data_IF_359849605711
#
_entry.id   IF_359849605711
#
_cell.length_a   1.000
_cell.length_b   1.000
_cell.length_c   1.000
_cell.angle_alpha   90.00
_cell.angle_beta   90.00
_cell.angle_gamma   90.00
#
_symmetry.space_group_name_H-M   'P 1'
#
loop_
_entity.id
_entity.type
_entity.pdbx_description
1 polymer ?
#
# COMPACT_ATOMS: atom_id res chain seq x y z
N UNK A 1 -7.45 19.32 10.39
CA UNK A 1 -7.16 19.00 9.11
C UNK A 1 -6.49 17.55 9.55
N UNK A 2 -6.58 16.16 8.84
CA UNK A 2 -6.34 15.01 8.97
C UNK A 2 -4.69 14.60 8.53
N UNK A 3 -4.25 13.92 9.33
CA UNK A 3 -2.60 13.80 9.05
C UNK A 3 -2.53 12.25 9.09
N UNK A 4 -2.38 12.22 7.64
CA UNK A 4 -1.48 10.37 7.23
C UNK A 4 -0.73 10.31 8.49
N UNK A 5 -0.70 9.06 8.97
CA UNK A 5 -0.22 7.92 10.41
C UNK A 5 1.45 7.88 9.59
N UNK A 6 2.05 7.34 10.04
CA UNK A 6 3.92 6.91 9.58
C UNK A 6 3.08 5.23 8.59
N UNK A 7 3.23 5.26 7.54
CA UNK A 7 3.15 3.82 7.23
C UNK A 7 4.83 3.79 6.39
N UNK A 8 5.38 3.26 6.74
CA UNK A 8 6.61 2.73 6.46
C UNK A 8 6.66 1.72 4.82
N UNK A 9 6.68 2.73 4.00
CA UNK A 9 5.90 1.19 2.58
C UNK A 9 7.06 1.85 1.47
N UNK A 10 7.83 0.99 0.85
CA UNK A 10 8.54 1.14 -0.16
C UNK A 10 7.84 1.93 -1.61
N UNK A 11 8.56 2.74 -1.70
CA UNK A 11 7.46 3.71 -3.06
C UNK A 11 6.71 4.78 -2.72
N UNK A 12 6.68 4.74 -1.20
CA UNK A 12 5.35 5.86 -0.76
C UNK A 12 5.13 6.90 -1.25
N UNK A 13 4.11 7.39 -2.15
CA UNK A 13 3.91 8.72 -1.81
C UNK A 13 3.64 9.73 -1.45
N UNK A 14 3.74 9.96 0.05
CA UNK A 14 3.67 10.61 1.19
C UNK A 14 3.94 11.72 0.80
N UNK A 15 5.30 12.19 0.51
CA UNK A 15 5.64 13.04 -0.02
C UNK A 15 5.57 14.19 -0.98
N UNK A 16 4.68 13.52 -1.78
CA UNK A 16 4.50 13.77 -3.47
C UNK A 16 2.84 13.88 -3.85
N UNK A 17 1.91 13.38 -2.54
CA UNK A 17 0.78 13.10 -2.66
C UNK A 17 -0.32 14.57 -3.03
N UNK A 18 0.44 15.11 -2.05
CA UNK A 18 -0.54 16.92 -2.51
C UNK A 18 -0.12 17.42 -3.65
N UNK A 19 1.21 17.33 -4.64
CA UNK A 19 1.73 17.56 -5.46
C UNK A 19 0.66 17.07 -6.49
N UNK A 20 0.38 15.44 -6.62
CA UNK A 20 -0.01 15.03 -8.01
C UNK A 20 -1.53 15.31 -7.67
N UNK A 21 -2.52 15.58 -6.50
CA UNK A 21 -3.55 15.51 -6.02
C UNK A 21 -3.69 16.78 -6.70
N UNK A 22 -3.01 18.08 -6.27
CA UNK A 22 -3.08 19.26 -6.94
C UNK A 22 -3.01 19.47 -8.69
N UNK A 23 -2.95 18.60 -8.77
CA UNK A 23 -2.91 18.45 -10.72
C UNK A 23 -4.81 17.68 -11.31
N UNK A 24 -5.17 17.30 -9.70
CA UNK A 24 -6.40 16.94 -10.47
C UNK A 24 -7.32 17.80 -10.65
N UNK A 25 -8.53 17.35 -11.86
CA UNK A 25 -9.23 18.44 -12.51
C UNK A 25 -10.46 18.76 -11.77
N UNK A 26 -10.63 19.71 -11.42
CA UNK A 26 -11.89 20.67 -10.88
C UNK A 26 -13.10 19.87 -10.85
N UNK A 27 -13.47 19.20 -11.58
CA UNK A 27 -14.68 18.44 -12.01
C UNK A 27 -14.53 17.12 -11.73
N UNK A 28 -13.88 16.76 -11.25
CA UNK A 28 -13.32 15.09 -11.10
C UNK A 28 -14.08 14.91 -9.08
N UNK A 29 -14.82 14.29 -8.88
CA UNK A 29 -15.78 13.92 -7.32
C UNK A 29 -14.96 12.23 -7.25
N UNK A 30 -14.55 11.76 -8.32
CA UNK A 30 -14.14 9.96 -7.84
C UNK A 30 -12.92 9.65 -8.19
N UNK A 31 -11.90 8.97 -7.53
CA UNK A 31 -11.31 8.21 -7.52
C UNK A 31 -10.79 6.93 -7.54
N UNK A 32 -9.93 6.50 -8.44
CA UNK A 32 -9.51 5.32 -8.26
C UNK A 32 -7.93 4.98 -8.05
N UNK A 33 -7.62 4.75 -7.26
CA UNK A 33 -6.54 3.92 -6.87
C UNK A 33 -6.22 3.03 -7.15
N UNK A 34 -5.22 2.27 -8.50
CA UNK A 34 -5.35 1.31 -8.73
C UNK A 34 -4.50 0.46 -8.34
N UNK A 35 -3.33 0.65 -7.14
CA UNK A 35 -2.31 0.09 -6.72
C UNK A 35 -1.57 0.93 -5.50
N UNK A 36 -2.49 1.01 -4.60
CA UNK A 36 -2.75 1.59 -3.59
C UNK A 36 -2.08 1.70 -2.27
N UNK A 37 -0.86 0.71 -2.36
CA UNK A 37 -0.03 0.31 -1.75
C UNK A 37 0.21 0.97 0.23
N UNK A 38 0.76 1.96 0.28
CA UNK A 38 0.65 2.55 1.08
C UNK A 38 -0.57 3.36 1.46
N UNK A 39 -1.12 3.67 0.54
CA UNK A 39 -2.40 4.60 0.67
C UNK A 39 -2.38 6.11 0.84
N UNK A 40 -0.86 6.85 0.60
CA UNK A 40 -0.72 8.10 1.06
C UNK A 40 -1.00 9.28 0.08
N UNK A 41 -1.22 8.81 -1.20
CA UNK A 41 -2.45 9.32 -2.06
C UNK A 41 -3.73 9.04 -1.86
N UNK A 42 -4.29 7.84 -1.83
CA UNK A 42 -5.79 7.68 -1.27
C UNK A 42 -6.43 8.88 -0.26
N UNK A 43 -5.38 8.61 0.51
CA UNK A 43 -5.41 9.70 2.00
C UNK A 43 -5.16 10.99 1.52
N UNK A 44 -4.87 11.51 0.84
CA UNK A 44 -4.51 12.66 0.29
C UNK A 44 -5.63 13.34 -0.75
N UNK A 45 -6.25 12.03 -1.39
CA UNK A 45 -7.53 12.72 -2.06
C UNK A 45 -8.63 12.52 -1.11
N UNK A 46 -8.74 11.64 -0.63
CA UNK A 46 -9.97 11.86 1.30
C UNK A 46 -9.73 12.98 1.38
N UNK A 47 -9.17 13.31 2.46
CA UNK A 47 -8.45 14.69 2.90
C UNK A 47 -9.16 15.92 1.60
N UNK A 48 -9.20 15.86 0.70
CA UNK A 48 -10.03 16.84 -0.29
C UNK A 48 -11.42 16.50 -1.15
N UNK A 49 -11.68 15.87 -0.27
CA UNK A 49 -13.48 15.31 -0.67
C UNK A 49 -13.61 14.19 -1.47
N UNK A 50 -12.67 13.89 -2.08
CA UNK A 50 -12.83 12.90 -3.53
C UNK A 50 -13.61 11.78 -2.40
N UNK A 51 -14.69 11.04 -3.26
CA UNK A 51 -14.80 9.82 -2.95
C UNK A 51 -13.70 9.07 -3.69
N UNK A 52 -13.22 7.92 -2.67
CA UNK A 52 -11.72 7.31 -2.94
C UNK A 52 -12.18 5.68 -3.05
N UNK A 53 -11.85 5.17 -4.15
CA UNK A 53 -12.16 3.96 -4.17
C UNK A 53 -10.42 2.92 -4.31
N UNK A 54 -9.89 2.37 -3.61
CA UNK A 54 -8.45 1.95 -3.55
C UNK A 54 -8.31 0.17 -4.21
N UNK A 55 -7.56 0.03 -4.76
CA UNK A 55 -7.07 -1.68 -4.81
C UNK A 55 -5.55 -1.87 -4.62
N UNK A 56 -5.36 -2.87 -3.95
CA UNK A 56 -3.86 -3.50 -3.86
C UNK A 56 -4.21 -5.05 -3.85
N UNK A 57 -3.52 -5.81 -4.78
CA UNK A 57 -3.58 -7.45 -4.83
C UNK A 57 -3.01 -7.98 -3.35
N UNK A 58 -1.90 -6.97 -3.11
CA UNK A 58 -1.07 -7.68 -1.85
C UNK A 58 -2.23 -7.08 -0.20
N UNK A 59 -3.13 -8.28 0.74
CA UNK A 59 -3.75 -8.54 1.62
C UNK A 59 -3.64 -7.08 2.26
N UNK A 60 -2.06 -7.39 3.25
CA UNK A 60 -1.91 -6.33 4.15
C UNK A 60 -2.32 -4.88 3.43
N UNK A 61 -2.14 -4.33 2.07
CA UNK A 61 -1.96 -3.06 1.60
C UNK A 61 -3.96 -2.78 1.29
N UNK A 62 -4.33 -4.09 1.22
CA UNK A 62 -6.12 -3.56 1.37
C UNK A 62 -6.50 -3.43 2.74
N UNK A 63 -5.91 -4.27 4.25
CA UNK A 63 -6.05 -3.79 5.24
C UNK A 63 -5.88 -2.39 5.57
N UNK A 64 -4.58 -2.00 4.95
CA UNK A 64 -3.56 -0.29 5.38
C UNK A 64 -5.46 0.24 4.49
N UNK A 65 -5.71 0.49 3.11
CA UNK A 65 -6.75 0.92 2.75
C UNK A 65 -8.19 0.87 3.15
N UNK A 66 -8.07 -0.29 3.78
CA UNK A 66 -9.83 -0.47 4.52
C UNK A 66 -9.77 0.60 5.69
N UNK A 67 -8.53 0.21 6.51
CA UNK A 67 -7.63 0.90 7.65
C UNK A 67 -8.07 2.98 7.66
N UNK A 68 -7.73 3.12 6.88
CA UNK A 68 -7.03 4.78 6.41
C UNK A 68 -8.06 5.62 5.39
N UNK A 69 -8.44 4.67 4.69
CA UNK A 69 -9.14 4.94 3.71
C UNK A 69 -10.69 5.48 3.35
N UNK A 70 -11.52 3.63 3.66
CA UNK A 70 -12.61 3.18 4.12
C UNK A 70 -13.49 3.79 5.21
N UNK A 71 -12.35 3.70 5.98
CA UNK A 71 -12.95 3.57 6.85
C UNK A 71 -13.29 4.79 7.34
N UNK A 72 -14.59 5.63 7.89
CA UNK A 72 -15.34 6.64 8.29
C UNK A 72 -15.04 6.83 9.72
N UNK A 73 -15.27 6.23 10.93
CA UNK A 73 -15.67 6.22 12.28
C UNK A 73 -14.98 5.27 13.07
N UNK A 74 -14.73 3.85 12.65
CA UNK A 74 -14.19 3.05 13.14
C UNK A 74 -12.65 2.95 14.05
N UNK A 75 -12.82 2.97 15.52
CA UNK A 75 -11.34 2.65 15.93
C UNK A 75 -11.20 1.65 16.67
N UNK A 76 -10.22 1.75 17.18
CA UNK A 76 -9.87 0.95 18.16
C UNK A 76 -9.44 1.20 19.20
N UNK A 77 -10.79 0.48 20.34
CA UNK A 77 -10.97 0.92 22.23
C UNK A 77 -9.88 -0.23 22.35
N UNK A 78 -9.77 0.18 24.11
CA UNK A 78 -9.53 -0.58 25.24
C UNK A 78 -9.55 -1.65 25.22
N UNK A 79 -10.79 -2.37 25.27
CA UNK A 79 -11.69 -3.81 25.18
C UNK A 79 -10.90 -4.41 23.60
N UNK A 80 -10.62 -3.96 22.90
CA UNK A 80 -10.23 -4.52 21.31
C UNK A 80 -8.50 -4.64 21.48
N UNK A 81 -7.95 -3.84 22.40
CA UNK A 81 -6.39 -3.86 22.68
C UNK A 81 -6.43 -5.18 23.56
N UNK A 82 -7.20 -5.05 24.84
CA UNK A 82 -7.56 -6.17 25.61
C UNK A 82 -7.65 -7.51 24.66
N UNK A 83 -8.61 -7.59 24.14
CA UNK A 83 -8.62 -9.02 23.40
C UNK A 83 -7.60 -8.94 22.57
N UNK A 84 -6.98 -8.25 21.54
CA UNK A 84 -5.93 -8.66 20.64
C UNK A 84 -4.76 -9.72 21.66
N UNK A 85 -4.42 -8.75 23.00
CA UNK A 85 -3.25 -9.35 23.44
C UNK A 85 -3.76 -10.16 24.91
N UNK A 86 -4.60 -10.84 24.69
CA UNK A 86 -5.07 -11.43 25.56
C UNK A 86 -5.01 -12.91 25.45
N UNK A 87 -4.28 -14.06 26.40
CA UNK A 87 -4.47 -15.33 26.23
C UNK A 87 -2.51 -15.50 26.52
N UNK A 88 -2.58 -16.99 26.35
CA UNK A 88 -1.00 -17.95 26.42
C UNK A 88 -0.64 -17.64 24.87
N UNK A 89 0.05 -17.17 24.49
CA UNK A 89 1.30 -17.67 23.24
C UNK A 89 1.52 -19.69 22.73
N UNK A 90 1.05 -19.86 21.84
CA UNK A 90 1.19 -21.18 21.17
C UNK A 90 1.67 -21.16 19.65
N UNK A 91 2.09 -22.56 19.81
CA UNK A 91 2.38 -22.68 18.22
C UNK A 91 1.73 -23.32 17.07
N UNK A 92 1.55 -21.98 16.15
CA UNK A 92 0.83 -22.41 15.15
C UNK A 92 1.12 -21.97 13.68
N UNK A 93 1.38 -21.58 12.58
CA UNK A 93 1.20 -20.88 11.57
C UNK A 93 2.77 -19.96 11.60
N UNK A 94 3.31 -19.42 12.44
CA UNK A 94 4.30 -18.64 12.32
C UNK A 94 5.22 -19.73 12.96
N UNK A 95 4.99 -20.26 13.80
CA UNK A 95 5.90 -20.79 14.69
C UNK A 95 6.59 -21.80 13.77
N UNK A 96 5.31 -22.49 12.95
CA UNK A 96 5.72 -24.00 12.00
C UNK A 96 6.54 -23.21 10.69
N UNK A 97 6.23 -22.08 10.64
CA UNK A 97 7.32 -21.49 9.09
C UNK A 97 8.21 -20.99 9.10
N UNK A 98 7.92 -19.81 10.60
CA UNK A 98 8.89 -18.21 10.39
C UNK A 98 9.46 -18.21 11.85
N UNK A 99 9.43 -19.51 12.83
CA UNK A 99 10.67 -19.69 13.51
C UNK A 99 12.26 -19.33 12.72
N UNK A 100 12.60 -19.06 13.53
CA UNK A 100 14.47 -18.70 13.16
C UNK A 100 14.33 -18.41 11.30
N UNK A 101 13.48 -17.83 10.96
CA UNK A 101 13.69 -17.75 9.87
C UNK A 101 13.25 -16.33 9.54
N UNK A 102 12.54 -15.44 10.30
CA UNK A 102 12.41 -13.77 10.82
C UNK A 102 12.17 -13.16 12.08
N UNK A 103 11.50 -14.28 13.17
CA UNK A 103 11.51 -14.22 14.50
C UNK A 103 12.18 -15.03 15.08
N UNK A 104 11.73 -14.58 16.79
CA UNK A 104 12.29 -16.20 17.21
C UNK A 104 11.05 -16.47 17.76
N UNK A 105 11.50 -17.92 18.57
CA UNK A 105 10.31 -18.86 18.22
C UNK A 105 9.29 -18.69 19.47
N UNK A 106 10.09 -17.78 20.71
CA UNK A 106 8.84 -17.35 21.21
C UNK A 106 7.89 -16.09 20.68
N UNK A 107 8.18 -15.08 19.89
CA UNK A 107 8.19 -13.95 19.26
C UNK A 107 7.01 -13.95 17.87
N UNK A 108 6.78 -15.67 17.21
CA UNK A 108 6.27 -16.21 16.10
C UNK A 108 5.02 -17.31 17.14
N UNK A 109 4.94 -17.82 18.29
CA UNK A 109 3.95 -17.69 19.20
C UNK A 109 2.95 -16.94 19.65
N UNK A 110 3.56 -15.75 20.00
CA UNK A 110 2.84 -14.23 20.19
C UNK A 110 1.91 -14.05 18.93
N UNK A 111 2.67 -14.05 17.94
CA UNK A 111 2.16 -13.64 16.45
C UNK A 111 0.86 -14.35 16.25
N UNK A 112 0.93 -15.80 16.18
CA UNK A 112 0.14 -16.59 16.30
C UNK A 112 -1.21 -16.59 17.31
N UNK A 113 -0.74 -16.19 18.25
CA UNK A 113 -1.97 -15.70 19.13
C UNK A 113 -2.41 -14.53 18.65
N UNK A 114 -1.80 -13.03 17.93
CA UNK A 114 -1.76 -11.77 18.06
C UNK A 114 -3.15 -11.78 16.59
N UNK A 115 -2.31 -13.17 15.86
CA UNK A 115 -3.86 -13.43 14.50
C UNK A 115 -4.91 -13.49 14.76
N UNK A 116 -5.19 -14.81 16.21
CA UNK A 116 -6.38 -15.39 16.10
C UNK A 116 -7.23 -14.29 16.76
N UNK A 117 -6.99 -13.83 17.71
CA UNK A 117 -7.66 -12.69 18.39
C UNK A 117 -8.04 -11.64 17.71
N UNK A 118 -7.62 -11.11 16.68
CA UNK A 118 -7.52 -10.22 15.48
C UNK A 118 -9.11 -10.65 14.27
N UNK A 119 -8.80 -11.67 14.43
CA UNK A 119 -9.83 -12.16 13.89
C UNK A 119 -11.12 -12.40 14.46
N UNK A 120 -11.28 -11.88 15.74
CA UNK A 120 -12.70 -12.12 16.49
C UNK A 120 -13.17 -10.63 17.33
N UNK A 121 -12.34 -9.64 15.94
CA UNK A 121 -12.48 -8.24 16.60
C UNK A 121 -13.61 -8.14 15.47
N UNK A 122 -15.02 -7.08 15.82
CA UNK A 122 -16.34 -7.35 15.03
C UNK A 122 -16.61 -6.38 13.82
N UNK A 123 -15.49 -5.76 13.50
CA UNK A 123 -15.81 -5.18 12.17
C UNK A 123 -14.30 -5.19 11.51
N UNK A 124 -14.76 -5.54 10.18
CA UNK A 124 -13.43 -5.43 9.17
C UNK A 124 -12.63 -4.22 9.44
N UNK A 125 -12.74 -3.03 9.60
CA UNK A 125 -12.26 -1.74 9.88
C UNK A 125 -11.10 -2.15 11.31
N UNK A 126 -12.08 -2.76 12.46
CA UNK A 126 -11.08 -2.98 13.67
C UNK A 126 -9.66 -4.16 13.18
N UNK A 127 -10.62 -4.92 12.78
CA UNK A 127 -9.30 -5.86 12.00
C UNK A 127 -8.11 -5.55 11.04
N UNK A 128 -8.66 -4.24 10.40
CA UNK A 128 -7.57 -3.44 9.46
C UNK A 128 -6.95 -2.80 10.11
N UNK A 129 -7.47 -2.20 10.80
CA UNK A 129 -6.39 -1.17 11.50
C UNK A 129 -5.66 -2.02 12.67
N UNK A 130 -6.20 -3.06 13.47
CA UNK A 130 -5.18 -3.95 13.98
C UNK A 130 -3.93 -4.73 13.44
N UNK A 131 -4.46 -5.16 12.03
CA UNK A 131 -3.48 -5.70 11.07
C UNK A 131 -2.44 -4.92 10.41
N UNK A 132 -3.02 -3.84 10.33
CA UNK A 132 -1.64 -2.49 9.63
C UNK A 132 -0.75 -2.13 11.23
N UNK A 133 -1.67 -1.95 12.15
CA UNK A 133 -0.73 -1.46 13.47
C UNK A 133 0.27 -2.50 13.71
N UNK A 134 -0.16 -4.09 13.73
CA UNK A 134 0.29 -5.40 13.73
C UNK A 134 1.85 -5.17 12.55
N UNK A 135 1.50 -4.87 11.43
CA UNK A 135 2.34 -4.74 10.25
C UNK A 135 3.43 -4.14 10.85
N UNK A 136 3.08 -2.99 11.00
CA UNK A 136 3.64 -1.70 11.70
C UNK A 136 4.67 -2.30 12.66
N UNK A 137 4.77 -3.15 13.42
CA UNK A 137 5.23 -3.40 14.66
C UNK A 137 6.16 -5.07 13.90
N UNK A 138 5.78 -5.56 13.70
CA UNK A 138 6.91 -6.50 12.46
C UNK A 138 7.62 -5.98 11.79
N UNK A 139 7.88 -5.00 11.12
CA UNK A 139 8.64 -4.06 10.47
C UNK A 139 9.29 -3.45 11.23
N UNK A 140 9.30 -2.70 12.34
CA UNK A 140 9.72 -2.60 13.78
C UNK A 140 11.28 -3.40 14.00
N UNK A 141 10.51 -4.32 14.04
CA UNK A 141 11.15 -5.62 14.74
C UNK A 141 12.59 -6.06 13.78
N UNK A 142 12.56 -5.52 12.21
CA UNK A 142 13.12 -6.39 11.54
C UNK A 142 14.25 -5.18 11.31
N UNK A 143 15.83 -5.52 11.28
CA UNK A 143 16.52 -4.46 11.01
C UNK A 143 16.49 -4.36 9.09
N UNK A 144 16.85 -2.54 9.03
CA UNK A 144 16.51 -2.18 7.71
C UNK A 144 14.68 -2.18 7.35
N UNK A 145 14.02 -2.73 8.60
CA UNK A 145 12.73 -2.53 8.00
C UNK A 145 12.09 -3.57 6.99
N UNK A 146 12.88 -4.61 7.07
CA UNK A 146 12.69 -5.29 5.38
C UNK A 146 12.87 -6.62 5.89
N UNK A 147 11.95 -7.79 5.35
CA UNK A 147 11.72 -9.15 5.58
C UNK A 147 13.09 -9.78 4.12
N UNK A 148 14.03 -9.29 4.31
CA UNK A 148 14.80 -9.75 3.06
C UNK A 148 16.20 -10.28 3.33
N UNK A 149 16.46 -10.06 4.91
CA UNK A 149 17.52 -10.84 5.68
C UNK A 149 17.52 -12.25 5.95
N UNK A 150 18.69 -12.77 6.24
CA UNK A 150 18.35 -14.19 6.51
C UNK A 150 18.18 -14.21 7.76
N UNK A 151 18.47 -15.04 8.48
CA UNK A 151 18.31 -15.23 10.10
C UNK A 151 19.42 -14.85 10.43
N UNK A 152 20.57 -15.52 10.46
CA UNK A 152 21.84 -15.31 11.36
C UNK A 152 21.99 -13.85 11.13
N UNK A 153 22.24 -12.72 10.51
CA UNK A 153 21.74 -11.45 9.91
C UNK A 153 20.84 -11.17 10.40
N UNK A 154 19.83 -11.21 10.71
CA UNK A 154 18.50 -10.75 12.04
C UNK A 154 19.35 -10.71 13.04
N UNK A 155 19.54 -12.01 13.52
CA UNK A 155 20.25 -12.23 15.10
C UNK A 155 21.61 -11.31 15.52
N UNK A 156 22.22 -11.59 14.40
CA UNK A 156 23.58 -10.60 14.59
C UNK A 156 23.28 -8.97 14.39
N UNK A 157 22.27 -8.37 13.87
CA UNK A 157 21.89 -7.05 13.75
C UNK A 157 20.85 -6.61 14.86
N UNK A 158 20.53 -7.81 15.77
CA UNK A 158 19.78 -7.69 16.82
C UNK A 158 20.12 -7.53 18.14
N UNK A 159 21.53 -8.24 18.22
CA UNK A 159 22.56 -7.84 19.22
C UNK A 159 22.93 -6.61 19.34
N UNK A 160 22.30 -6.13 20.77
CA UNK A 160 23.02 -4.38 21.16
C UNK A 160 23.96 -4.68 21.07
N UNK A 161 25.50 -5.14 21.72
CA UNK A 161 26.91 -5.12 21.95
C UNK A 161 27.11 -5.21 20.28
N UNK A 162 27.07 -5.66 19.33
CA UNK A 162 27.33 -6.39 17.83
C UNK A 162 26.84 -4.73 17.12
N UNK A 163 25.54 -4.05 17.42
CA UNK A 163 25.36 -3.32 17.18
C UNK A 163 25.91 -1.90 17.20
N UNK A 164 25.92 -1.78 18.49
CA UNK A 164 26.64 -0.51 19.06
C UNK A 164 28.39 -0.50 18.79
N UNK A 165 29.22 -1.69 19.01
CA UNK A 165 30.39 -1.64 18.35
C UNK A 165 30.87 -1.75 16.99
N UNK A 166 29.54 -1.88 16.18
CA UNK A 166 30.07 -1.51 14.87
C UNK A 166 29.47 -0.35 13.98
N UNK A 167 27.60 -0.05 14.87
CA UNK A 167 27.25 1.59 13.76
C UNK A 167 27.57 2.17 15.06
N UNK A 168 28.10 2.50 16.60
CA UNK A 168 27.94 2.95 17.43
C UNK A 168 26.50 3.71 17.78
N UNK A 169 25.88 2.89 17.73
CA UNK A 169 24.00 3.10 17.98
C UNK A 169 23.52 1.86 18.61
N UNK A 170 22.34 1.75 19.45
CA UNK A 170 21.86 0.68 20.62
C UNK A 170 20.64 0.81 19.58
N UNK A 171 20.18 -0.50 19.06
CA UNK A 171 19.02 -0.51 17.92
C UNK A 171 18.03 -1.71 18.87
N UNK A 172 17.74 -1.37 20.04
CA UNK A 172 16.88 -1.88 21.44
C UNK A 172 15.78 -2.23 20.87
N UNK A 173 15.36 -0.98 20.18
CA UNK A 173 13.27 -1.57 19.60
C UNK A 173 13.58 -2.31 18.74
N UNK A 174 14.30 -2.48 18.00
CA UNK A 174 13.86 -4.45 17.63
C UNK A 174 14.09 -5.14 18.53
N UNK A 175 14.49 -5.40 19.70
CA UNK A 175 13.87 -6.16 20.79
C UNK A 175 12.83 -6.17 21.65
N UNK A 176 12.03 -4.45 21.31
CA UNK A 176 10.91 -4.38 21.98
C UNK A 176 9.69 -5.50 21.70
N UNK A 177 9.04 -5.67 22.13
CA UNK A 177 7.87 -6.61 22.15
C UNK A 177 6.98 -6.28 20.75
N UNK A 178 5.99 -6.88 20.18
CA UNK A 178 5.42 -6.57 19.17
C UNK A 178 4.00 -5.13 20.01
N UNK A 179 3.93 -6.16 21.03
CA UNK A 179 2.69 -4.93 21.52
C UNK A 179 2.90 -3.69 21.77
N UNK A 180 4.29 -3.79 22.10
CA UNK A 180 4.78 -2.18 22.24
C UNK A 180 4.99 -1.26 21.54
N UNK A 181 5.62 -1.93 19.95
CA UNK A 181 5.54 -1.17 19.02
C UNK A 181 3.93 -0.84 18.56
N UNK A 182 3.21 -2.03 18.43
CA UNK A 182 1.38 -1.66 18.27
C UNK A 182 1.05 -0.14 18.82
N UNK A 183 1.22 -0.39 20.52
CA UNK A 183 0.10 0.57 21.14
C UNK A 183 1.31 2.02 21.36
N UNK A 184 2.74 1.87 20.82
CA UNK A 184 3.32 3.14 20.67
C UNK A 184 2.72 4.02 19.54
N UNK A 185 2.29 2.89 18.52
CA UNK A 185 1.44 3.52 16.88
C UNK A 185 -0.17 4.17 16.91
N UNK A 186 -0.62 3.30 18.14
CA UNK A 186 -2.09 2.95 18.26
C UNK A 186 -2.61 4.63 18.08
N UNK A 187 -2.35 5.40 18.79
CA UNK A 187 -2.80 7.15 18.67
C UNK A 187 -3.02 7.88 17.43
N UNK A 188 -1.35 7.43 16.58
CA UNK A 188 -1.39 7.97 15.33
C UNK A 188 -2.11 7.28 14.20
N UNK A 189 -2.86 6.09 14.35
CA UNK A 189 -3.32 5.16 13.48
C UNK A 189 -5.11 5.53 14.25
N UNK A 190 -5.20 5.90 15.01
CA UNK A 190 -6.55 5.91 15.33
C UNK A 190 -7.12 7.45 14.93
N UNK A 191 -6.13 8.19 14.86
CA UNK A 191 -6.54 9.83 14.75
C UNK A 191 -6.29 9.89 13.43
N UNK A 192 -5.99 9.24 12.51
CA UNK A 192 -5.77 9.39 10.81
C UNK A 192 -7.16 8.73 10.61
N UNK A 193 -8.09 8.25 11.08
CA UNK A 193 -8.95 7.89 10.89
C UNK A 193 -10.46 9.04 10.76
N UNK A 194 -11.11 9.15 9.55
CA UNK A 194 -12.01 10.46 9.45
C UNK A 194 -13.17 9.96 8.69
N UNK A 195 -14.06 10.88 8.80
CA UNK A 195 -15.45 11.22 7.83
C UNK A 195 -14.98 12.64 6.95
N UNK A 196 -15.25 11.99 5.49
CA UNK A 196 -15.15 12.71 4.79
C UNK A 196 -16.29 13.10 3.64
N UNK A 197 -18.01 12.35 4.09
CA UNK A 197 -18.98 12.29 3.96
C UNK A 197 -19.24 11.70 2.55
N UNK A 198 -18.31 10.31 2.06
CA UNK A 198 -18.19 9.74 0.64
C UNK A 198 -18.19 8.00 1.57
N UNK A 199 -18.68 7.27 0.15
CA UNK A 199 -18.24 5.73 -0.27
C UNK A 199 -17.46 5.50 -0.38
N UNK A 200 -15.91 5.53 0.71
CA UNK A 200 -15.04 5.14 0.04
C UNK A 200 -15.03 3.69 0.10
N UNK A 201 -14.38 2.99 -0.77
CA UNK A 201 -14.27 1.53 -0.53
C UNK A 201 -12.30 1.09 -0.73
N UNK A 202 -12.73 0.11 -0.53
CA UNK A 202 -11.12 -1.07 -0.48
C UNK A 202 -11.55 -2.08 -1.08
N UNK A 203 -10.62 -2.17 -2.06
CA UNK A 203 -10.70 -3.73 -3.12
C UNK A 203 -9.58 -4.65 -2.68
N UNK A 204 -9.53 -5.88 -3.37
CA UNK A 204 -8.37 -6.37 -2.86
C UNK A 204 -8.22 -7.77 -4.36
N UNK A 205 -8.00 -7.47 -4.98
CA UNK A 205 -7.86 -7.95 -6.27
C UNK A 205 -7.04 -7.76 -7.48
N UNK A 206 -6.68 -8.74 -8.54
CA UNK A 206 -6.16 -8.35 -9.73
C UNK A 206 -6.79 -7.17 -9.92
N UNK A 207 -5.40 -5.69 -10.73
CA UNK A 207 -6.62 -4.99 -11.33
C UNK A 207 -7.14 -5.22 -12.52
N UNK A 208 -6.62 -6.25 -13.18
CA UNK A 208 -7.22 -6.26 -14.45
C UNK A 208 -8.65 -6.97 -14.35
N UNK A 209 -9.06 -7.42 -13.34
CA UNK A 209 -10.68 -7.46 -12.95
C UNK A 209 -11.52 -6.82 -12.28
N UNK A 210 -10.66 -5.59 -11.93
CA UNK A 210 -11.59 -4.40 -11.63
C UNK A 210 -12.16 -3.29 -12.89
N UNK A 211 -10.94 -3.26 -13.34
CA UNK A 211 -10.76 -2.40 -15.08
C UNK A 211 -12.34 -1.70 -15.58
N UNK A 212 -12.93 -2.80 -15.52
CA UNK A 212 -14.37 -2.77 -16.55
C UNK A 212 -15.34 -2.47 -15.09
N UNK A 213 -15.09 -3.20 -14.19
CA UNK A 213 -16.07 -2.77 -13.43
C UNK A 213 -16.47 -1.50 -12.42
N UNK A 214 -14.85 -0.98 -11.73
CA UNK A 214 -14.88 0.10 -11.43
C UNK A 214 -15.42 1.29 -11.95
N UNK A 215 -16.41 2.33 -11.26
CA UNK A 215 -16.23 3.40 -12.18
C UNK A 215 -15.70 4.86 -11.12
N UNK A 216 -14.91 5.47 -11.84
CA UNK A 216 -14.33 6.51 -11.15
C UNK A 216 -14.10 7.81 -12.33
N UNK A 217 -14.04 8.67 -12.18
CA UNK A 217 -13.32 10.29 -12.78
C UNK A 217 -12.20 10.46 -13.30
N UNK A 218 -11.30 9.75 -11.96
CA UNK A 218 -9.87 9.30 -12.47
C UNK A 218 -9.28 8.34 -11.94
N UNK A 219 -8.72 7.24 -12.59
CA UNK A 219 -7.94 6.15 -12.32
C UNK A 219 -6.67 7.17 -11.71
N UNK A 220 -5.85 6.74 -11.07
CA UNK A 220 -4.33 6.83 -10.45
C UNK A 220 -3.40 5.45 -10.46
N UNK A 221 -2.54 5.26 -11.20
CA UNK A 221 -1.79 4.51 -11.58
C UNK A 221 -0.30 4.34 -10.74
N UNK A 222 0.04 3.92 -10.23
CA UNK A 222 1.06 3.39 -9.50
C UNK A 222 2.05 2.23 -9.63
N UNK A 223 2.09 1.48 -10.53
CA UNK A 223 2.20 -0.23 -10.63
C UNK A 223 3.76 -0.40 -9.95
N UNK A 224 4.13 -1.56 -9.59
CA UNK A 224 5.34 -2.00 -9.84
C UNK A 224 6.19 -1.80 -10.95
N UNK A 225 7.41 -1.18 -10.52
CA UNK A 225 8.28 -0.85 -11.60
C UNK A 225 9.50 -1.53 -11.76
N UNK A 226 10.01 -2.14 -13.08
CA UNK A 226 10.96 -3.01 -12.89
C UNK A 226 12.21 -1.48 -12.68
N UNK A 227 13.53 -1.92 -12.57
CA UNK A 227 14.50 -0.87 -12.62
C UNK A 227 14.84 -0.15 -11.06
N UNK A 228 13.82 -0.80 -10.09
CA UNK A 228 14.04 -0.01 -9.15
C UNK A 228 13.63 -1.32 -7.92
N UNK A 229 13.53 -0.84 -6.68
CA UNK A 229 13.20 -1.69 -6.01
C UNK A 229 11.67 -2.16 -5.61
N UNK A 230 11.16 -3.12 -6.55
CA UNK A 230 9.84 -3.03 -6.80
C UNK A 230 9.69 -5.20 -6.86
N UNK A 231 10.12 -5.95 -5.83
CA UNK A 231 10.25 -6.96 -5.41
C UNK A 231 8.75 -6.43 -4.18
N UNK A 232 8.01 -6.30 -4.44
CA UNK A 232 6.36 -6.18 -3.31
C UNK A 232 6.24 -7.40 -2.49
N UNK A 233 6.44 -8.40 -2.97
CA UNK A 233 6.21 -9.57 -2.50
C UNK A 233 7.04 -10.27 -1.78
N UNK A 234 8.80 -10.05 -2.27
CA UNK A 234 9.37 -10.20 -0.95
C UNK A 234 9.52 -9.05 -0.07
N UNK A 235 9.18 -8.69 -0.13
CA UNK A 235 8.89 -7.45 0.91
C UNK A 235 7.27 -7.11 2.07
N UNK A 236 6.48 -7.50 1.79
CA UNK A 236 5.21 -7.77 2.34
C UNK A 236 4.53 -9.13 2.25
N UNK A 237 5.05 -10.21 1.44
CA UNK A 237 4.74 -11.51 1.18
C UNK A 237 4.37 -12.13 2.78
N UNK A 238 5.18 -12.02 3.61
CA UNK A 238 5.79 -12.92 5.19
C UNK A 238 4.07 -11.66 5.74
N UNK A 239 3.88 -10.29 5.54
CA UNK A 239 3.03 -9.84 6.33
C UNK A 239 1.42 -10.20 5.63
N UNK A 240 1.43 -11.02 4.49
CA UNK A 240 -0.11 -11.18 4.16
C UNK A 240 0.30 -12.86 4.42
N UNK A 241 1.01 -13.58 4.19
CA UNK A 241 1.00 -15.21 5.29
C UNK A 241 0.81 -15.22 6.49
N UNK A 242 1.08 -13.89 7.32
CA UNK A 242 0.81 -13.72 8.53
C UNK A 242 -0.82 -13.35 8.73
N UNK A 243 -1.13 -12.84 7.93
CA UNK A 243 -2.77 -12.81 7.96
C UNK A 243 -3.45 -13.56 7.22
N UNK A 244 -3.29 -14.44 6.51
CA UNK A 244 -3.84 -15.67 5.80
C UNK A 244 -3.63 -16.83 6.41
N UNK A 245 -2.38 -16.79 7.74
CA UNK A 245 -2.38 -18.17 8.06
C UNK A 245 -1.58 -19.11 6.76
N UNK A 246 -1.31 -18.35 6.03
CA UNK A 246 -0.78 -19.71 4.66
C UNK A 246 0.18 -19.08 3.70
N UNK A 247 1.09 -19.83 3.44
CA UNK A 247 2.26 -19.32 2.28
C UNK A 247 1.53 -18.98 0.95
N UNK A 248 1.98 -17.76 1.17
CA UNK A 248 1.19 -17.07 -0.34
C UNK A 248 2.54 -17.65 -1.61
N UNK A 249 1.40 -17.37 -2.71
CA UNK A 249 2.58 -17.16 -3.83
C UNK A 249 2.51 -15.60 -4.49
N UNK A 250 4.11 -15.24 -5.08
CA UNK A 250 3.92 -14.08 -5.57
C UNK A 250 2.70 -14.20 -6.97
N UNK A 251 2.32 -12.96 -7.20
CA UNK A 251 1.01 -12.77 -8.08
C UNK A 251 1.45 -12.79 -9.64
N UNK A 252 1.03 -12.99 -10.77
CA UNK A 252 1.13 -13.49 -11.97
C UNK A 252 1.78 -11.54 -12.76
N UNK A 253 0.66 -10.96 -12.30
CA UNK A 253 0.73 -9.51 -13.32
C UNK A 253 1.27 -8.59 -12.29
N UNK A 254 2.72 -9.09 -11.91
CA UNK A 254 3.35 -7.74 -11.25
C UNK A 254 4.46 -6.67 -11.49
N UNK A 255 4.10 -6.74 -12.76
CA UNK A 255 5.32 -5.61 -13.72
C UNK A 255 6.54 -5.50 -13.47
N UNK A 256 6.98 -6.62 -13.08
CA UNK A 256 8.26 -6.39 -12.43
C UNK A 256 9.42 -7.71 -13.32
N UNK A 257 9.28 -8.20 -14.24
CA UNK A 257 10.06 -8.24 -15.26
C UNK A 257 10.00 -7.52 -16.39
N UNK A 258 10.99 -6.98 -16.64
CA UNK A 258 11.47 -6.27 -18.23
C UNK A 258 10.55 -6.75 -19.30
N UNK A 259 10.19 -8.19 -19.42
CA UNK A 259 10.47 -8.94 -20.71
C UNK A 259 8.40 -8.32 -21.00
N UNK A 260 7.84 -9.08 -20.45
CA UNK A 260 6.33 -8.64 -19.90
C UNK A 260 5.72 -7.09 -19.39
N UNK A 261 6.82 -6.49 -18.83
CA UNK A 261 6.37 -5.21 -18.86
C UNK A 261 5.57 -4.53 -19.48
N UNK A 262 6.18 -4.80 -20.59
CA UNK A 262 5.25 -3.37 -21.74
C UNK A 262 3.91 -4.43 -22.84
N UNK A 263 4.16 -4.98 -22.76
CA UNK A 263 2.98 -6.04 -22.88
C UNK A 263 1.70 -5.92 -21.85
N UNK A 264 2.17 -5.68 -20.21
CA UNK A 264 1.62 -5.23 -19.38
C UNK A 264 0.68 -4.30 -19.07
N UNK A 265 1.57 -3.05 -19.44
CA UNK A 265 1.29 -1.69 -19.67
C UNK A 265 0.38 -1.41 -20.79
N UNK A 266 0.65 -2.42 -21.53
CA UNK A 266 -0.31 -1.69 -23.10
C UNK A 266 -1.44 -2.35 -22.76
N UNK A 267 -1.74 -3.69 -22.41
CA UNK A 267 -3.07 -4.41 -21.61
C UNK A 267 -3.38 -3.44 -20.58
N UNK A 268 -3.01 -2.88 -19.94
CA UNK A 268 -3.22 -2.17 -18.76
C UNK A 268 -4.31 -0.62 -19.44
N UNK A 269 -3.43 0.33 -20.62
CA UNK A 269 -4.01 0.96 -21.15
C UNK A 269 -4.96 0.94 -21.97
N UNK A 270 -5.19 0.05 -22.63
CA UNK A 270 -6.19 -0.71 -23.70
C UNK A 270 -7.84 -0.97 -22.65
N UNK A 271 -7.78 -1.06 -21.12
CA UNK A 271 -9.04 -1.00 -20.70
C UNK A 271 -9.28 0.06 -20.24
N UNK A 272 -8.88 1.06 -20.13
CA UNK A 272 -8.85 2.75 -19.26
C UNK A 272 -9.83 3.35 -19.89
N UNK A 273 -10.40 3.17 -21.05
CA UNK A 273 -11.24 3.47 -21.54
C UNK A 273 -12.84 4.84 -21.03
N UNK A 274 -13.13 4.26 -20.02
CA UNK A 274 -14.31 4.17 -18.91
C UNK A 274 -13.82 4.79 -17.74
N UNK A 275 -12.41 5.42 -17.70
CA UNK A 275 -12.13 6.73 -17.14
C UNK A 275 -11.76 7.98 -17.89
N UNK A 276 -12.38 9.49 -16.79
CA UNK A 276 -12.27 10.42 -17.78
C UNK A 276 -11.05 10.57 -17.78
N UNK A 277 -10.11 10.54 -16.55
CA UNK A 277 -9.17 10.67 -16.57
C UNK A 277 -7.87 10.30 -15.82
N UNK A 278 -6.94 9.83 -17.02
CA UNK A 278 -5.65 8.75 -15.93
C UNK A 278 -4.38 9.76 -15.36
N UNK A 279 -4.16 9.18 -14.41
CA UNK A 279 -2.79 9.56 -13.98
C UNK A 279 -1.81 8.64 -13.42
N UNK A 280 -0.65 8.69 -14.60
CA UNK A 280 0.57 7.72 -13.84
C UNK A 280 1.93 8.03 -13.79
N UNK A 281 1.83 7.71 -12.03
CA UNK A 281 3.19 8.23 -11.52
C UNK A 281 4.71 7.35 -11.63
N UNK A 282 5.55 7.79 -12.35
CA UNK A 282 6.35 6.55 -12.85
C UNK A 282 7.91 7.65 -12.17
N UNK A 283 9.18 6.61 -12.09
CA UNK A 283 10.48 7.06 -11.73
C UNK A 283 11.29 7.14 -12.74
N UNK A 284 11.87 8.24 -13.40
CA UNK A 284 12.98 8.55 -14.47
C UNK A 284 14.08 7.09 -14.58
N UNK A 285 14.20 6.33 -13.69
CA UNK A 285 15.50 5.47 -13.34
C UNK A 285 14.66 3.83 -14.40
N UNK A 286 13.15 3.80 -14.24
CA UNK A 286 12.36 2.40 -14.21
C UNK A 286 12.33 2.45 -16.02
N UNK A 287 11.94 1.35 -15.70
CA UNK A 287 11.80 0.60 -17.58
C UNK A 287 10.49 -0.17 -17.36
N UNK A 288 9.54 0.09 -18.69
CA UNK A 288 9.56 1.03 -19.31
C UNK A 288 10.27 3.03 -19.54
N UNK A 289 10.83 3.45 -20.43
CA UNK A 289 11.32 4.59 -20.50
C UNK A 289 10.44 5.47 -20.62
N UNK A 290 10.63 6.81 -20.10
CA UNK A 290 9.37 7.59 -20.62
C UNK A 290 8.97 7.80 -21.58
N UNK A 291 9.43 7.76 -23.01
CA UNK A 291 9.21 7.59 -24.46
C UNK A 291 8.39 6.41 -24.85
N UNK A 292 9.29 5.32 -24.33
CA UNK A 292 7.96 4.23 -24.50
C UNK A 292 6.82 4.29 -23.68
N UNK A 293 6.75 4.65 -22.67
CA UNK A 293 5.52 5.43 -21.99
C UNK A 293 4.58 5.90 -22.92
N UNK A 294 5.09 7.23 -23.34
CA UNK A 294 4.35 7.91 -24.49
C UNK A 294 3.84 6.90 -25.58
N UNK A 295 4.47 6.66 -26.04
CA UNK A 295 4.48 5.47 -27.76
C UNK A 295 3.48 4.87 -26.98
N UNK A 296 2.97 3.93 -25.72
CA UNK A 296 1.71 2.95 -25.27
C UNK A 296 0.66 3.80 -24.99
N UNK A 297 0.81 5.03 -24.05
CA UNK A 297 -0.46 5.87 -23.78
C UNK A 297 -0.75 6.71 -24.83
N UNK A 298 0.08 6.78 -26.53
CA UNK A 298 -0.30 7.00 -27.30
C UNK A 298 -1.00 6.61 -28.59
N UNK A 299 -1.30 5.01 -28.35
CA UNK A 299 -2.60 3.97 -28.61
C UNK A 299 -3.66 3.82 -28.42
N UNK A 300 -4.36 4.69 -27.25
CA UNK A 300 -5.26 4.76 -26.59
C UNK A 300 -5.61 6.38 -26.31
N UNK A 301 -4.73 7.43 -26.03
CA UNK A 301 -5.72 8.69 -26.29
C UNK A 301 -4.43 9.69 -26.75
N UNK A 302 -4.70 10.14 -27.19
CA UNK A 302 -4.06 11.57 -27.96
C UNK A 302 -3.62 12.82 -27.45
N UNK A 303 -4.23 12.81 -26.25
CA UNK A 303 -3.99 14.01 -24.94
C UNK A 303 -3.26 13.64 -24.10
N UNK A 304 -2.35 13.50 -23.84
CA UNK A 304 -1.28 12.90 -22.90
C UNK A 304 0.07 14.28 -22.56
N UNK A 305 -0.32 14.88 -21.40
CA UNK A 305 0.31 15.89 -20.74
C UNK A 305 1.80 14.82 -19.98
N UNK A 306 3.00 15.38 -19.83
CA UNK A 306 3.75 15.17 -18.68
C UNK A 306 4.34 16.19 -18.16
N UNK A 307 4.25 16.18 -16.56
CA UNK A 307 5.02 17.27 -15.68
C UNK A 307 5.90 16.08 -15.11
N UNK A 308 7.42 17.11 -15.08
CA UNK A 308 8.41 16.54 -14.14
C UNK A 308 9.01 17.63 -12.56
N UNK A 309 8.97 16.48 -11.56
CA UNK A 309 9.26 16.73 -10.51
C UNK A 309 10.24 16.57 -9.76
N UNK A 310 11.41 16.84 -9.10
CA UNK A 310 12.93 16.45 -8.72
C UNK A 310 12.64 15.64 -7.35
N UNK A 311 12.94 14.38 -7.18
CA UNK A 311 12.15 13.36 -6.19
C UNK A 311 13.44 13.10 -5.58
N UNK A 312 13.75 13.25 -4.53
CA UNK A 312 14.84 12.87 -3.43
C UNK A 312 13.96 11.17 -3.07
N UNK A 313 14.70 10.34 -3.71
CA UNK A 313 14.70 8.85 -2.36
C UNK A 313 15.39 8.74 -1.25
N UNK A 314 14.89 8.77 -0.35
CA UNK A 314 15.92 8.63 1.05
C UNK A 314 16.91 7.17 0.76
N UNK A 315 16.69 6.33 -0.06
CA UNK A 315 17.50 5.18 0.12
C UNK A 315 19.00 5.19 -0.86
N UNK A 316 18.92 6.02 -1.56
CA UNK A 316 20.52 5.99 -2.51
C UNK A 316 21.57 6.78 -1.87
N UNK A 317 22.92 6.08 -1.74
CA UNK A 317 24.15 6.57 -1.61
C UNK A 317 24.16 8.20 -2.21
N UNK A 318 24.91 9.21 -1.34
CA UNK A 318 25.39 10.29 -1.26
C UNK A 318 25.66 10.87 -2.51
N UNK A 319 25.89 10.00 -3.79
CA UNK A 319 26.08 10.57 -4.76
C UNK A 319 25.17 10.36 -5.71
N UNK A 320 23.72 9.63 -5.75
CA UNK A 320 23.03 9.28 -6.49
C UNK A 320 21.50 10.78 -6.51
N UNK A 321 21.83 11.60 -5.22
CA UNK A 321 20.35 12.11 -4.69
C UNK A 321 20.46 13.31 -5.96
N UNK A 322 21.00 13.95 -6.77
CA UNK A 322 20.39 14.83 -8.04
C UNK A 322 19.91 13.85 -9.41
N UNK A 323 19.76 12.71 -9.61
CA UNK A 323 19.60 12.07 -10.62
C UNK A 323 17.85 11.40 -10.83
N UNK A 324 17.30 11.57 -9.60
CA UNK A 324 15.95 10.61 -9.47
C UNK A 324 14.44 11.97 -9.80
N UNK A 325 14.28 11.46 -10.75
CA UNK A 325 12.78 12.73 -11.07
C UNK A 325 11.67 11.60 -11.21
N UNK A 326 10.40 12.46 -10.36
CA UNK A 326 9.22 11.50 -10.88
C UNK A 326 8.33 12.31 -12.64
N UNK A 327 7.54 11.49 -12.46
CA UNK A 327 7.20 12.00 -14.52
C UNK A 327 5.88 11.93 -13.58
N UNK A 328 5.10 12.80 -13.88
CA UNK A 328 3.32 12.18 -13.59
C UNK A 328 2.73 13.06 -15.18
N UNK A 329 2.25 11.58 -15.70
CA UNK A 329 1.90 11.83 -17.17
C UNK A 329 0.38 11.47 -16.86
N UNK A 330 -0.36 12.70 -17.42
CA UNK A 330 -1.80 12.48 -17.63
C UNK A 330 -2.56 12.65 -18.50
N UNK A 331 -3.67 12.00 -18.50
CA UNK A 331 -4.58 11.77 -20.06
C UNK A 331 -6.28 12.32 -19.33
N UNK A 332 -6.17 13.27 -20.10
CA UNK A 332 -7.70 13.38 -20.88
C UNK A 332 -8.09 12.51 -21.70
N UNK A 333 -8.85 11.66 -21.64
CA UNK A 333 -9.59 10.70 -22.54
C UNK A 333 -10.70 10.92 -23.48
N UNK A 334 -10.29 12.01 -24.50
CA UNK A 334 -11.48 12.11 -25.72
C UNK A 334 -12.19 11.02 -25.71
N UNK A 335 -11.99 9.59 -25.86
CA UNK A 335 -12.91 8.70 -26.11
C UNK A 335 -13.58 8.45 -24.67
N UNK A 336 -13.33 9.33 -23.76
CA UNK A 336 -14.90 8.80 -22.67
C UNK A 336 -15.97 8.80 -23.41
N UNK A 337 -17.02 7.45 -22.92
CA UNK A 337 -18.34 7.75 -22.94
C UNK A 337 -19.15 7.63 -22.27
N UNK A 338 -19.75 8.22 -21.75
CA UNK A 338 -20.55 8.84 -20.60
C UNK A 338 -21.74 7.29 -20.46
N UNK A 339 -21.69 6.60 -19.84
CA UNK A 339 -22.34 5.77 -19.55
C UNK A 339 -23.46 5.64 -18.76
N UNK A 340 -24.75 6.22 -19.39
CA UNK A 340 -25.96 7.08 -19.40
C UNK A 340 -26.98 5.57 -18.62
N UNK A 341 -26.78 6.14 -17.05
CA UNK A 341 -28.36 5.21 -16.78
C UNK A 341 -29.54 5.43 -17.09
N UNK A 342 -29.44 4.96 -17.67
CA UNK A 342 -31.29 5.03 -17.77
C UNK A 342 -32.28 4.60 -16.75
N UNK A 343 -32.06 5.57 -15.75
CA UNK A 343 -33.03 5.07 -15.03
C UNK A 343 -34.73 4.78 -15.35
N UNK A 344 -35.04 3.17 -15.38
CA UNK A 344 -36.45 2.97 -15.39
C UNK A 344 -36.92 3.18 -14.72
N UNK A 345 -38.02 4.64 -14.14
CA UNK A 345 -38.61 4.74 -13.58
C UNK A 345 -40.00 3.46 -13.83
N UNK A 346 -39.96 2.65 -12.83
CA UNK A 346 -41.05 1.99 -12.71
C UNK A 346 -42.25 2.97 -12.48
N UNK A 347 -42.90 3.04 -13.28
CA UNK A 347 -44.26 3.77 -13.79
C UNK A 347 -45.32 2.59 -13.00
N UNK A 348 -45.75 3.16 -11.39
CA UNK A 348 -46.98 1.95 -10.44
C UNK A 348 -48.05 1.80 -11.91
N UNK A 349 -48.31 0.44 -11.96
CA UNK A 349 -49.87 0.21 -11.91
C UNK A 349 -50.76 -0.15 -11.21
#
# INVERSE_FOLDING_TARGET
MFKYPKVNYIGNKEKIAKWICDQFPTDANTLFDAFSGGCSLSYEAKCRGLEVYTNDILKINYHIANALVKNNNTLLDKSDIEAIFRGEPFEGFMFQNYSEVYFFPQECKELDLYRQNIELLESEEKKSLAFALMRRAMIRKMPYSRFTLNWDKIVQLRDEEYSYKKYKRRRAYHNQSFKHHFLQNLNEYNQAVFNNDKNNIAYNDDIFNLLETVKADIIYLDPPYTGTMNNYFGFYGLVDDFITSEVTKPFENNFVNKNSAIELFDKLFSKLNNFKYWYLSYNNSSFPSKNELLYLLGKYSDNVEVIERKHNYQITGKNKKEKNKEFLFIVKNENYKETIKENYATAEL
#
